data_IF_757393814856
#
_entry.id   IF_757393814856
#
_cell.length_a   1.000
_cell.length_b   1.000
_cell.length_c   1.000
_cell.angle_alpha   90.00
_cell.angle_beta   90.00
_cell.angle_gamma   90.00
#
_symmetry.space_group_name_H-M   'P 1'
#
loop_
_entity.id
_entity.type
_entity.pdbx_description
1 polymer ?
#
# COMPACT_ATOMS: atom_id res chain seq x y z
N UNK A 1 48.87 74.10 47.03
CA UNK A 1 49.22 72.99 45.36
C UNK A 1 49.66 71.68 46.08
N UNK A 2 49.72 71.24 47.07
CA UNK A 2 49.41 69.76 47.60
C UNK A 2 48.37 68.75 47.97
N UNK A 3 47.25 69.41 48.39
CA UNK A 3 46.06 68.80 48.33
C UNK A 3 45.62 68.46 47.04
N UNK A 4 45.39 69.22 46.16
CA UNK A 4 44.90 68.90 44.52
C UNK A 4 45.96 68.02 43.94
N UNK A 5 47.26 68.23 44.20
CA UNK A 5 47.82 66.83 43.38
C UNK A 5 47.81 65.57 44.71
N UNK A 6 47.35 64.93 45.38
CA UNK A 6 47.08 63.97 46.88
C UNK A 6 45.80 63.54 46.03
N UNK A 7 44.42 64.56 45.53
CA UNK A 7 43.22 64.69 45.10
C UNK A 7 43.60 63.93 43.60
N UNK A 8 44.36 64.35 42.68
CA UNK A 8 44.41 63.87 41.32
C UNK A 8 44.96 62.42 41.56
N UNK A 9 46.17 62.32 41.93
CA UNK A 9 46.80 60.69 42.56
C UNK A 9 46.08 59.89 42.84
N UNK A 10 44.89 59.97 43.88
CA UNK A 10 43.65 58.99 44.02
C UNK A 10 42.57 58.84 43.26
N UNK A 11 42.45 59.94 41.91
CA UNK A 11 41.58 60.01 40.82
C UNK A 11 42.06 58.99 39.96
N UNK A 12 43.83 59.25 39.66
CA UNK A 12 44.10 58.58 38.77
C UNK A 12 44.28 56.56 39.01
N UNK A 13 44.48 56.27 40.62
CA UNK A 13 44.55 55.48 40.53
C UNK A 13 43.37 54.60 40.90
N UNK A 14 42.05 55.37 41.02
CA UNK A 14 41.00 54.11 40.96
C UNK A 14 40.65 54.18 39.70
N UNK A 15 41.10 54.94 38.35
CA UNK A 15 40.56 54.97 37.10
C UNK A 15 41.27 53.39 36.71
N UNK A 16 42.39 53.05 36.84
CA UNK A 16 42.56 52.10 36.42
C UNK A 16 42.54 50.50 36.99
N UNK A 17 41.72 50.48 38.29
CA UNK A 17 41.12 49.00 38.96
C UNK A 17 39.44 49.32 38.02
N UNK A 18 39.42 49.62 37.16
CA UNK A 18 37.54 49.29 36.32
C UNK A 18 38.16 48.16 35.64
N UNK A 19 38.89 46.74 35.50
CA UNK A 19 38.68 46.10 34.42
C UNK A 19 38.20 45.19 34.50
N UNK A 20 37.78 44.66 33.07
CA UNK A 20 37.46 43.63 32.35
C UNK A 20 35.91 42.89 33.15
N UNK A 21 34.83 43.75 32.95
CA UNK A 21 33.44 43.26 33.15
C UNK A 21 32.54 43.27 31.50
N UNK A 22 33.34 43.03 30.64
CA UNK A 22 32.92 42.44 29.36
C UNK A 22 33.75 41.82 28.83
N UNK A 23 32.56 40.63 29.20
CA UNK A 23 32.84 39.53 28.53
C UNK A 23 31.91 39.25 27.45
N UNK A 24 32.56 39.42 26.17
CA UNK A 24 32.37 39.46 24.63
C UNK A 24 32.04 38.13 24.90
N UNK A 25 31.22 36.86 25.51
CA UNK A 25 30.60 35.90 25.05
C UNK A 25 29.35 35.77 24.39
N UNK A 26 29.79 35.90 22.76
CA UNK A 26 29.25 36.04 21.73
C UNK A 26 29.01 34.40 21.49
N UNK A 27 28.40 33.80 22.59
CA UNK A 27 27.74 32.48 22.41
C UNK A 27 27.17 32.57 21.11
N UNK A 28 27.44 31.76 20.32
CA UNK A 28 27.13 31.45 18.89
C UNK A 28 26.53 30.38 19.14
N UNK A 29 25.20 30.28 19.27
CA UNK A 29 24.23 29.36 19.59
C UNK A 29 23.97 28.76 18.01
N UNK A 30 24.69 27.96 18.28
CA UNK A 30 24.89 26.35 17.14
C UNK A 30 23.54 25.97 17.91
N UNK A 31 22.43 26.12 17.07
CA UNK A 31 21.22 26.11 16.94
C UNK A 31 21.46 23.40 16.95
N UNK A 32 22.06 23.36 17.78
CA UNK A 32 22.05 21.72 17.47
C UNK A 32 20.73 21.40 17.41
N UNK A 33 20.38 20.92 16.02
CA UNK A 33 19.75 20.66 15.24
C UNK A 33 18.68 19.69 16.52
N UNK A 34 17.68 19.79 17.08
CA UNK A 34 17.32 19.51 18.27
C UNK A 34 16.51 17.63 18.10
N UNK A 35 17.56 16.70 17.50
CA UNK A 35 16.51 15.23 17.68
C UNK A 35 15.71 15.34 17.63
N UNK A 36 14.64 15.23 16.98
CA UNK A 36 13.36 14.51 17.56
C UNK A 36 12.92 13.53 17.47
N UNK A 37 12.82 12.83 19.13
CA UNK A 37 12.82 11.60 19.56
C UNK A 37 11.12 11.44 19.44
N UNK A 38 10.83 10.04 18.82
CA UNK A 38 9.36 9.49 19.16
C UNK A 38 9.49 8.40 19.48
N UNK A 39 8.40 8.00 20.76
CA UNK A 39 8.31 6.78 21.49
C UNK A 39 7.53 5.66 20.45
N UNK A 40 8.27 4.40 20.05
CA UNK A 40 7.74 3.82 19.57
C UNK A 40 6.27 2.68 20.15
N UNK A 41 5.79 2.92 19.00
CA UNK A 41 4.21 2.43 19.42
C UNK A 41 3.96 0.74 18.67
N UNK A 42 3.58 -0.32 19.68
CA UNK A 42 3.53 -1.55 18.80
C UNK A 42 1.86 -1.34 18.29
N UNK A 43 1.83 -1.88 16.94
CA UNK A 43 0.55 -2.15 16.24
C UNK A 43 0.96 -3.24 15.18
N UNK A 44 -0.73 -3.66 15.11
CA UNK A 44 -0.22 -4.44 13.56
C UNK A 44 -0.10 -4.16 11.94
N UNK A 45 0.44 -4.49 11.96
CA UNK A 45 0.51 -4.24 10.20
C UNK A 45 0.05 -5.53 9.87
N UNK A 46 -1.12 -4.93 8.60
CA UNK A 46 -1.79 -5.43 7.51
C UNK A 46 -1.32 -5.28 5.68
N UNK A 47 -0.84 -5.85 5.14
CA UNK A 47 0.47 -5.96 4.26
C UNK A 47 -1.19 -6.56 3.21
N UNK A 48 -1.99 -5.96 2.07
CA UNK A 48 -2.82 -6.19 1.14
C UNK A 48 -1.90 -7.10 0.18
N UNK A 49 -2.03 -7.81 -1.15
CA UNK A 49 -1.12 -8.73 -1.41
C UNK A 49 -2.11 -8.39 -3.18
N UNK A 50 -2.45 -7.72 -3.78
CA UNK A 50 -3.51 -7.72 -4.98
C UNK A 50 -2.92 -8.80 -6.03
N UNK A 51 -3.47 -10.05 -5.91
CA UNK A 51 -3.42 -10.84 -6.97
C UNK A 51 -4.41 -10.12 -8.84
N UNK A 52 -3.95 -10.66 -9.67
CA UNK A 52 -4.45 -10.47 -10.91
C UNK A 52 -4.76 -11.71 -11.87
N UNK A 53 -5.68 -12.17 -12.61
CA UNK A 53 -5.91 -13.67 -13.38
C UNK A 53 -7.52 -13.74 -13.91
N UNK A 54 -7.06 -14.46 -15.11
CA UNK A 54 -7.86 -14.91 -15.50
C UNK A 54 -9.00 -16.03 -14.63
N UNK A 55 -10.23 -15.91 -14.61
CA UNK A 55 -11.04 -16.98 -14.33
C UNK A 55 -11.52 -18.25 -15.69
N UNK A 56 -11.09 -19.22 -15.07
CA UNK A 56 -12.07 -20.24 -16.17
C UNK A 56 -13.08 -21.10 -15.18
N UNK A 57 -13.70 -21.94 -16.30
CA UNK A 57 -14.94 -22.78 -15.93
C UNK A 57 -13.82 -24.04 -15.65
N UNK A 58 -14.56 -24.68 -13.82
CA UNK A 58 -14.06 -25.03 -13.12
C UNK A 58 -14.28 -27.02 -14.27
N UNK A 59 -15.14 -26.94 -15.55
CA UNK A 59 -16.09 -27.90 -16.38
C UNK A 59 -15.86 -27.25 -17.38
N UNK A 60 -15.84 -28.24 -18.66
CA UNK A 60 -16.52 -27.27 -19.46
C UNK A 60 -16.67 -29.21 -20.42
N UNK A 61 -17.47 -29.38 -21.08
CA UNK A 61 -17.81 -30.36 -21.48
C UNK A 61 -18.60 -30.16 -22.91
N UNK A 62 -17.98 -31.01 -24.55
CA UNK A 62 -17.94 -31.36 -25.60
C UNK A 62 -19.08 -32.46 -25.66
N UNK A 63 -20.76 -32.10 -25.81
CA UNK A 63 -21.68 -32.77 -26.25
C UNK A 63 -21.80 -33.87 -27.37
N UNK A 64 -21.69 -35.15 -27.50
CA UNK A 64 -21.45 -35.79 -28.70
C UNK A 64 -22.86 -36.85 -28.47
N UNK A 65 -23.78 -37.15 -29.62
CA UNK A 65 -24.10 -38.23 -29.39
C UNK A 65 -23.21 -39.63 -29.74
N UNK A 66 -23.78 -40.45 -28.84
CA UNK A 66 -22.54 -42.17 -29.10
C UNK A 66 -23.25 -42.56 -30.13
N UNK A 67 -23.37 -42.87 -31.27
CA UNK A 67 -24.14 -43.49 -32.26
C UNK A 67 -23.76 -44.86 -32.48
N UNK A 68 -24.22 -46.10 -32.22
CA UNK A 68 -23.72 -47.29 -32.56
C UNK A 68 -23.56 -47.12 -34.41
N UNK A 69 -24.59 -46.39 -35.02
CA UNK A 69 -24.31 -46.45 -36.18
C UNK A 69 -23.54 -45.35 -36.95
N UNK A 70 -22.64 -45.27 -38.41
CA UNK A 70 -22.16 -44.77 -39.06
C UNK A 70 -22.42 -43.00 -38.86
N UNK A 71 -24.20 -42.87 -39.07
CA UNK A 71 -24.39 -41.37 -39.10
C UNK A 71 -25.80 -41.23 -38.46
N UNK A 72 -26.20 -39.90 -37.90
CA UNK A 72 -27.71 -40.10 -37.54
C UNK A 72 -28.14 -38.44 -37.76
N UNK A 73 -29.31 -38.16 -37.73
CA UNK A 73 -30.00 -37.03 -37.78
C UNK A 73 -30.69 -36.20 -36.61
N UNK A 74 -30.43 -35.39 -36.25
CA UNK A 74 -30.85 -34.91 -35.39
C UNK A 74 -32.66 -34.30 -35.38
N UNK A 75 -33.45 -34.76 -34.26
CA UNK A 75 -34.82 -34.57 -34.68
C UNK A 75 -35.35 -32.91 -34.54
N UNK A 76 -34.58 -32.85 -33.07
CA UNK A 76 -34.35 -31.58 -32.33
C UNK A 76 -34.04 -30.97 -31.11
N UNK A 77 -33.54 -30.02 -31.12
CA UNK A 77 -32.51 -29.12 -29.85
C UNK A 77 -33.93 -28.61 -29.14
N UNK A 78 -33.94 -28.99 -27.99
CA UNK A 78 -34.59 -28.97 -26.65
C UNK A 78 -33.85 -27.42 -25.51
N UNK A 79 -33.42 -26.64 -26.40
CA UNK A 79 -32.45 -25.38 -25.33
C UNK A 79 -32.01 -24.57 -26.66
N UNK A 80 -31.70 -23.50 -25.87
CA UNK A 80 -31.19 -22.44 -26.83
C UNK A 80 -29.71 -22.36 -26.05
N UNK A 81 -29.50 -21.10 -26.40
CA UNK A 81 -28.27 -20.46 -26.03
C UNK A 81 -28.37 -20.07 -24.88
N UNK A 82 -26.96 -20.13 -23.55
CA UNK A 82 -27.20 -19.47 -22.59
C UNK A 82 -28.29 -20.01 -21.99
N UNK A 83 -28.84 -21.04 -21.89
CA UNK A 83 -29.91 -21.80 -20.74
C UNK A 83 -29.06 -22.65 -19.37
N UNK A 84 -29.71 -22.51 -19.15
CA UNK A 84 -29.42 -23.18 -17.57
C UNK A 84 -29.96 -24.76 -17.49
N UNK A 85 -29.16 -25.69 -17.45
CA UNK A 85 -29.84 -27.21 -17.56
C UNK A 85 -29.14 -27.68 -16.27
N UNK A 86 -30.23 -28.91 -16.26
CA UNK A 86 -30.17 -29.70 -15.06
C UNK A 86 -29.12 -30.85 -15.62
N UNK A 87 -28.58 -31.89 -14.51
CA UNK A 87 -28.26 -33.14 -14.38
C UNK A 87 -29.49 -33.79 -15.29
N UNK A 88 -28.75 -34.85 -16.18
CA UNK A 88 -30.07 -35.64 -17.09
C UNK A 88 -31.14 -35.17 -17.40
N UNK A 89 -30.88 -33.65 -18.21
CA UNK A 89 -32.20 -32.87 -18.76
C UNK A 89 -31.94 -33.27 -20.36
N UNK A 90 -32.58 -33.87 -20.61
CA UNK A 90 -32.14 -33.91 -22.45
C UNK A 90 -32.08 -32.68 -22.98
N UNK A 91 -31.06 -32.54 -23.70
CA UNK A 91 -31.13 -31.47 -24.55
C UNK A 91 -31.22 -31.27 -26.13
N UNK A 92 -31.23 -32.32 -26.91
CA UNK A 92 -31.33 -32.49 -28.11
C UNK A 92 -31.75 -34.10 -28.00
N UNK A 93 -32.64 -34.48 -29.66
CA UNK A 93 -33.04 -36.22 -29.60
C UNK A 93 -32.60 -35.82 -31.05
N UNK A 94 -32.67 -37.52 -31.13
CA UNK A 94 -32.07 -38.30 -32.47
C UNK A 94 -33.15 -38.44 -33.04
N UNK A 95 -33.15 -38.19 -34.90
CA UNK A 95 -34.27 -38.88 -35.49
C UNK A 95 -33.85 -40.29 -35.81
N UNK A 96 -35.03 -41.32 -35.17
CA UNK A 96 -34.98 -42.87 -35.24
C UNK A 96 -35.59 -43.45 -35.75
N UNK A 97 -36.61 -42.97 -36.73
CA UNK A 97 -37.70 -43.47 -37.79
C UNK A 97 -36.90 -44.29 -38.51
N UNK A 98 -35.71 -44.55 -39.21
CA UNK A 98 -34.71 -45.37 -39.83
C UNK A 98 -34.29 -46.39 -39.41
N UNK A 99 -34.67 -46.64 -37.77
CA UNK A 99 -34.05 -47.54 -36.94
C UNK A 99 -34.68 -48.18 -35.90
N UNK A 100 -36.08 -48.22 -36.17
CA UNK A 100 -37.52 -48.72 -34.93
C UNK A 100 -37.99 -50.25 -35.86
N UNK A 101 -37.46 -50.01 -37.14
CA UNK A 101 -38.29 -51.25 -37.27
C UNK A 101 -37.79 -52.63 -37.62
#
# INVERSE_FOLDING_TARGET
MTLVKIMLITFLLSGLVFPVAGCASESGSESLSQNQMATVQRGNLVIDITAVGNLALSRTEELAFDLFYQEGTVEEVLVEEGDTVEKGQVLAKLDTEEWED
#
